data_IF_029151205230
#
_entry.id   IF_029151205230
#
_cell.length_a   1.000
_cell.length_b   1.000
_cell.length_c   1.000
_cell.angle_alpha   90.00
_cell.angle_beta   90.00
_cell.angle_gamma   90.00
#
_symmetry.space_group_name_H-M   'P 1'
#
loop_
_entity.id
_entity.type
_entity.pdbx_description
1 polymer ?
#
# COMPACT_ATOMS: atom_id res chain seq x y z
N UNK A 1 -9.29 3.84 -0.03
CA UNK A 1 -9.20 2.49 -0.29
C UNK A 1 -10.09 1.83 0.54
N UNK A 2 -10.36 2.44 1.80
CA UNK A 2 -11.15 1.35 3.07
C UNK A 2 -12.28 0.95 2.07
N UNK A 3 -13.13 1.82 0.83
CA UNK A 3 -14.48 1.52 0.94
C UNK A 3 -14.35 0.25 -0.40
N UNK A 4 -12.89 -0.06 -1.24
CA UNK A 4 -12.79 -0.52 -2.29
C UNK A 4 -12.79 -2.23 -1.36
N UNK A 5 -12.23 -2.53 -0.73
CA UNK A 5 -12.06 -3.76 0.57
C UNK A 5 -13.71 -4.50 0.41
N UNK A 6 -14.78 -3.61 0.48
CA UNK A 6 -16.25 -4.24 0.59
C UNK A 6 -16.24 -5.09 -1.05
N UNK A 7 -16.26 -4.17 -1.83
CA UNK A 7 -16.28 -4.96 -3.17
C UNK A 7 -15.24 -6.50 -3.19
N UNK A 8 -14.28 -6.41 -3.10
CA UNK A 8 -13.10 -7.21 -3.07
C UNK A 8 -13.81 -8.70 -2.13
N UNK A 9 -13.83 -8.48 -1.11
CA UNK A 9 -14.41 -10.03 -0.09
C UNK A 9 -15.54 -9.78 -0.60
N UNK A 10 -17.03 -9.20 -1.08
CA UNK A 10 -17.96 -10.14 -1.80
C UNK A 10 -17.44 -10.72 -2.54
N UNK A 11 -16.13 -10.47 -3.45
CA UNK A 11 -15.71 -11.98 -4.97
C UNK A 11 -15.04 -12.96 -4.02
N UNK A 12 -15.05 -12.90 -2.57
CA UNK A 12 -14.29 -13.89 -1.70
C UNK A 12 -12.71 -14.05 -1.79
N UNK A 13 -12.12 -12.34 -1.97
CA UNK A 13 -10.28 -12.15 -1.40
C UNK A 13 -10.24 -12.15 -0.32
N UNK A 14 -8.79 -12.43 -0.50
CA UNK A 14 -8.03 -12.26 0.82
C UNK A 14 -7.99 -10.72 0.75
N UNK A 15 -7.53 -9.72 1.55
CA UNK A 15 -7.38 -8.11 1.89
C UNK A 15 -5.59 -8.44 2.43
N UNK A 16 -5.04 -7.66 1.58
CA UNK A 16 -3.52 -8.08 2.75
C UNK A 16 -3.34 -6.36 2.06
N UNK A 17 -2.76 -5.45 3.51
CA UNK A 17 -2.29 -4.45 3.55
C UNK A 17 -1.02 -3.78 3.37
N UNK A 18 -0.72 -2.76 4.12
CA UNK A 18 0.72 -2.35 3.80
C UNK A 18 1.09 -2.78 5.45
N UNK A 19 1.47 -3.58 6.10
CA UNK A 19 2.12 -3.63 7.92
C UNK A 19 3.12 -2.58 7.90
N UNK A 20 3.13 -2.03 9.38
CA UNK A 20 3.83 -1.00 9.95
C UNK A 20 5.50 -1.73 10.09
N UNK A 21 5.77 -2.67 9.88
CA UNK A 21 6.65 -3.26 9.56
C UNK A 21 7.76 -2.07 8.25
N UNK A 22 6.80 -1.64 7.56
CA UNK A 22 7.28 -0.85 6.43
C UNK A 22 7.72 0.58 7.01
N UNK A 23 8.20 1.00 7.82
CA UNK A 23 8.39 2.03 8.39
C UNK A 23 8.57 3.33 7.56
N UNK A 24 8.54 3.32 6.67
CA UNK A 24 8.14 4.57 5.88
C UNK A 24 6.70 5.07 6.12
N UNK A 25 5.79 4.50 6.32
CA UNK A 25 4.49 4.77 6.45
C UNK A 25 3.99 5.56 8.29
N UNK A 26 5.68 5.44 8.68
CA UNK A 26 5.56 6.15 9.89
C UNK A 26 6.87 7.65 9.73
N UNK A 27 6.71 7.85 8.61
CA UNK A 27 7.65 8.79 8.45
C UNK A 27 6.46 10.36 8.61
N UNK A 28 7.67 11.10 9.52
CA UNK A 28 7.05 12.44 10.22
C UNK A 28 8.13 13.57 9.38
N UNK A 29 9.12 13.43 8.59
CA UNK A 29 9.82 14.38 8.72
C UNK A 29 9.61 15.43 7.25
N UNK A 30 8.83 14.64 6.32
CA UNK A 30 7.77 14.84 4.93
C UNK A 30 6.79 14.73 5.00
N UNK A 31 6.08 15.38 4.00
CA UNK A 31 4.50 15.31 2.93
C UNK A 31 4.66 13.80 2.79
N UNK A 32 3.95 13.14 3.08
CA UNK A 32 4.10 11.34 2.54
C UNK A 32 2.89 10.51 2.69
N UNK A 33 2.35 10.31 1.28
CA UNK A 33 1.10 9.20 1.15
C UNK A 33 1.95 7.42 1.89
N UNK A 34 0.86 6.79 2.18
CA UNK A 34 0.80 5.52 2.77
C UNK A 34 0.17 5.66 3.80
N UNK A 35 -0.51 4.23 3.98
CA UNK A 35 -1.85 3.82 5.39
C UNK A 35 -1.38 2.37 5.56
N UNK A 36 -1.54 1.97 6.66
CA UNK A 36 -2.03 0.56 7.10
C UNK A 36 -2.74 -0.30 5.58
N UNK A 37 -3.63 0.37 5.19
CA UNK A 37 -4.28 -0.35 4.11
C UNK A 37 -3.84 -0.71 3.01
N UNK A 38 -2.56 0.09 2.49
CA UNK A 38 -2.10 0.33 0.93
C UNK A 38 -1.17 2.04 0.77
N UNK A 39 -0.35 1.52 0.06
CA UNK A 39 0.17 2.84 -0.71
C UNK A 39 -0.58 3.50 -1.21
N UNK A 40 -0.25 4.71 -1.22
CA UNK A 40 -0.88 6.01 -1.35
C UNK A 40 0.73 7.07 -1.64
N UNK A 41 -0.23 8.18 -2.61
CA UNK A 41 0.05 9.45 -2.93
C UNK A 41 -0.36 10.28 -3.46
N UNK A 42 0.17 11.54 -2.91
CA UNK A 42 -0.60 12.57 -2.96
C UNK A 42 0.22 13.86 -4.09
N UNK A 43 -1.03 14.07 -4.69
CA UNK A 43 -0.87 14.57 -6.29
C UNK A 43 -0.62 15.91 -6.01
N UNK A 44 -1.13 16.71 -5.00
CA UNK A 44 -1.23 17.82 -4.70
C UNK A 44 -2.87 18.71 -5.47
N UNK A 45 -3.07 19.90 -5.54
CA UNK A 45 -4.46 20.16 -5.81
C UNK A 45 -4.83 20.61 -7.37
N UNK A 46 -2.84 20.69 -8.14
CA UNK A 46 -2.92 21.44 -9.62
C UNK A 46 -2.52 19.32 -10.25
N UNK A 47 -2.75 18.58 -9.25
CA UNK A 47 -2.14 17.20 -9.88
C UNK A 47 -0.24 16.92 -10.40
N UNK A 48 0.41 18.52 -10.39
CA UNK A 48 1.59 18.43 -10.91
C UNK A 48 2.77 17.36 -9.80
N UNK A 49 2.19 17.37 -8.43
CA UNK A 49 3.26 16.64 -7.61
C UNK A 49 3.26 15.39 -8.18
N UNK A 50 4.76 14.52 -8.15
CA UNK A 50 4.96 13.13 -8.40
C UNK A 50 5.42 12.46 -7.41
N UNK A 51 5.06 10.95 -7.16
CA UNK A 51 5.26 10.22 -6.19
C UNK A 51 7.12 10.50 -5.43
N UNK A 52 7.24 11.08 -3.97
CA UNK A 52 7.98 11.08 -3.46
C UNK A 52 8.83 9.61 -3.30
N UNK A 53 9.90 9.68 -3.33
CA UNK A 53 11.00 8.44 -2.87
C UNK A 53 10.51 7.19 -1.96
N UNK A 54 9.54 8.12 -0.97
CA UNK A 54 9.38 7.54 -0.08
C UNK A 54 7.56 6.49 0.10
N UNK A 55 6.89 7.31 -0.89
CA UNK A 55 5.75 6.70 -1.53
C UNK A 55 5.87 5.04 -2.62
N UNK A 56 7.28 5.70 -3.12
CA UNK A 56 7.69 4.32 -4.26
C UNK A 56 8.17 3.24 -3.32
N UNK A 57 9.38 3.70 -2.39
CA UNK A 57 9.29 2.39 -1.37
C UNK A 57 8.09 1.98 -0.40
N UNK A 58 7.23 2.59 -0.01
CA UNK A 58 5.75 1.86 0.25
C UNK A 58 5.29 1.11 -0.94
N UNK A 59 5.21 1.71 -2.34
CA UNK A 59 4.80 0.79 -3.19
C UNK A 59 5.19 -0.53 -3.46
N UNK A 60 6.71 -0.39 -3.68
CA UNK A 60 7.29 -1.64 -3.49
C UNK A 60 7.38 -2.65 -2.80
N UNK A 61 7.54 -1.84 -0.95
CA UNK A 61 6.92 -2.96 -0.32
C UNK A 61 5.71 -3.74 -0.27
N UNK A 62 4.99 -2.72 -0.64
CA UNK A 62 3.40 -3.70 -1.01
C UNK A 62 3.65 -4.47 -1.70
N UNK A 63 3.61 -4.71 -3.25
CA UNK A 63 4.08 -5.58 -4.36
C UNK A 63 4.76 -6.99 -3.57
N UNK A 64 5.79 -6.67 -2.99
CA UNK A 64 6.47 -7.80 -2.77
C UNK A 64 5.58 -8.31 -1.33
N UNK A 65 4.99 -7.75 -0.36
CA UNK A 65 4.41 -8.81 0.46
C UNK A 65 3.19 -9.03 0.00
N UNK A 66 2.50 -8.42 -0.73
CA UNK A 66 1.20 -8.75 -1.26
C UNK A 66 2.10 -10.83 -2.21
N UNK A 67 2.82 -10.40 -3.21
CA UNK A 67 3.60 -11.77 -3.61
C UNK A 67 4.17 -12.59 -2.89
N UNK A 68 4.70 -12.40 -1.40
CA UNK A 68 4.84 -13.25 -0.83
C UNK A 68 3.79 -14.09 -0.06
N UNK A 69 2.64 -13.07 0.00
CA UNK A 69 1.22 -14.15 0.96
C UNK A 69 1.08 -14.70 -0.21
N UNK A 70 0.56 -14.49 -1.48
CA UNK A 70 0.12 -14.84 -2.63
C UNK A 70 1.38 -15.92 -3.05
N UNK A 71 2.17 -16.11 -2.91
CA UNK A 71 2.91 -17.71 -3.02
C UNK A 71 2.92 -18.05 -1.83
N UNK A 72 2.74 -18.27 -0.44
CA UNK A 72 2.62 -19.25 0.20
C UNK A 72 1.27 -19.76 0.71
N UNK A 73 0.44 -19.17 0.13
CA UNK A 73 -0.93 -19.61 -0.22
C UNK A 73 -1.34 -20.47 -1.51
N UNK A 74 -0.65 -20.18 -2.27
CA UNK A 74 -0.38 -21.34 -3.49
C UNK A 74 0.47 -22.24 -3.51
N UNK A 75 0.87 -22.58 -2.50
CA UNK A 75 1.91 -23.84 -2.16
C UNK A 75 1.36 -25.03 -1.46
N UNK A 76 0.58 -26.09 -2.97
CA UNK A 76 0.25 -27.29 -2.35
C UNK A 76 1.70 -28.02 -1.98
#
# INVERSE_FOLDING_TARGET
ITSFHTTLLHHGMIIVGVPYSCQEIMNMSEITGGSPYGASTLAGGDGKRLPSDNEIKIARFQGAHVAQVASKLCRE
#
